data_IF_471238742209
#
_entry.id   IF_471238742209
#
_cell.length_a   1.000
_cell.length_b   1.000
_cell.length_c   1.000
_cell.angle_alpha   90.00
_cell.angle_beta   90.00
_cell.angle_gamma   90.00
#
_symmetry.space_group_name_H-M   'P 1'
#
loop_
_entity.id
_entity.type
_entity.pdbx_description
1 polymer ?
#
# COMPACT_ATOMS: atom_id res chain seq x y z
N UNK A 1 5.15 -25.74 1.38
CA UNK A 1 4.78 -23.65 0.86
C UNK A 1 4.23 -23.07 1.23
N UNK A 2 4.02 -22.12 1.56
CA UNK A 2 3.13 -21.37 3.04
C UNK A 2 2.88 -20.38 1.79
N UNK A 3 1.62 -20.03 0.90
CA UNK A 3 1.07 -19.28 0.14
C UNK A 3 1.27 -17.67 1.02
N UNK A 4 2.40 -17.12 0.77
CA UNK A 4 2.63 -15.92 1.30
C UNK A 4 1.67 -14.74 0.81
N UNK A 5 0.26 -14.42 1.85
CA UNK A 5 -0.76 -14.02 1.07
C UNK A 5 -0.68 -12.47 0.76
N UNK A 6 0.03 -12.10 -0.46
CA UNK A 6 -0.07 -10.93 -1.50
C UNK A 6 -1.32 -10.22 -1.42
N UNK A 7 -1.90 -9.22 -0.94
CA UNK A 7 -2.86 -8.11 -0.81
C UNK A 7 -2.31 -6.78 -2.02
N UNK A 8 -3.21 -6.89 -2.72
CA UNK A 8 -3.32 -5.59 -3.61
C UNK A 8 -4.75 -4.74 -3.75
N UNK A 9 -4.73 -3.51 -3.38
CA UNK A 9 -5.76 -2.54 -2.46
C UNK A 9 -5.65 -1.40 -3.19
N UNK A 10 -6.19 -1.10 -4.62
CA UNK A 10 -6.58 0.23 -5.44
C UNK A 10 -7.75 0.79 -4.97
N UNK A 11 -7.12 2.01 -4.65
CA UNK A 11 -7.93 3.36 -3.90
C UNK A 11 -7.60 4.92 -4.60
N UNK A 12 -8.18 5.55 -4.38
CA UNK A 12 -8.38 7.14 -5.10
C UNK A 12 -7.88 7.87 -3.87
N UNK A 13 -7.16 8.57 -4.49
CA UNK A 13 -6.29 9.32 -3.52
C UNK A 13 -6.49 10.77 -3.48
N UNK A 14 -7.17 11.72 -3.05
CA UNK A 14 -7.16 12.84 -3.31
C UNK A 14 -5.96 13.48 -3.38
N UNK A 15 -4.62 13.95 -3.82
CA UNK A 15 -3.98 14.77 -3.68
C UNK A 15 -3.95 16.30 -4.15
N UNK A 16 -3.45 17.07 -3.40
CA UNK A 16 -2.76 18.47 -3.34
C UNK A 16 -1.80 18.81 -4.08
N UNK A 17 -2.04 19.31 -5.26
CA UNK A 17 -1.06 19.63 -6.37
C UNK A 17 -1.19 21.36 -6.58
N UNK A 18 0.23 21.81 -5.82
CA UNK A 18 0.39 23.17 -6.38
C UNK A 18 0.67 23.60 -7.57
N UNK A 19 -0.23 24.49 -8.75
CA UNK A 19 0.20 25.07 -9.85
C UNK A 19 -0.10 26.49 -9.24
N UNK A 20 1.79 26.93 -9.46
CA UNK A 20 1.76 27.82 -9.52
C UNK A 20 1.55 28.67 -7.89
N UNK A 21 0.78 29.78 -7.52
CA UNK A 21 -0.15 29.87 -6.75
C UNK A 21 -1.12 29.27 -5.92
N UNK A 22 -1.46 28.62 -6.90
CA UNK A 22 -3.29 27.74 -6.72
C UNK A 22 -2.95 26.15 -5.78
N UNK A 23 -3.39 25.97 -5.09
CA UNK A 23 -3.24 24.83 -4.44
C UNK A 23 -4.66 23.76 -5.15
N UNK A 24 -4.54 22.91 -6.01
CA UNK A 24 -5.63 22.35 -6.58
C UNK A 24 -5.59 21.12 -5.98
N UNK A 25 -6.90 20.51 -5.59
CA UNK A 25 -7.24 18.83 -5.47
C UNK A 25 -7.30 18.41 -6.18
N UNK A 26 -6.67 17.62 -6.99
CA UNK A 26 -6.56 16.73 -8.04
C UNK A 26 -6.81 15.20 -7.44
N UNK A 27 -8.14 14.42 -7.71
CA UNK A 27 -8.32 13.30 -7.20
C UNK A 27 -7.11 12.47 -8.49
N UNK A 28 -6.26 11.51 -7.53
CA UNK A 28 -5.52 10.90 -8.65
C UNK A 28 -5.86 9.41 -8.06
N UNK A 29 -6.45 8.68 -9.52
CA UNK A 29 -7.15 7.54 -9.14
C UNK A 29 -5.67 7.02 -9.08
N UNK A 30 -5.58 5.98 -8.85
CA UNK A 30 -4.36 4.55 -8.36
C UNK A 30 -3.32 4.84 -7.33
N UNK A 31 -3.84 5.57 -5.87
CA UNK A 31 -2.78 4.66 -5.43
C UNK A 31 -2.79 2.82 -4.85
N UNK A 32 -2.12 2.04 -5.45
CA UNK A 32 -1.89 0.77 -5.22
C UNK A 32 -1.37 0.60 -3.93
N UNK A 33 -1.98 -0.07 -2.79
CA UNK A 33 -1.73 -0.21 -1.42
C UNK A 33 -1.54 -2.02 -2.15
N UNK A 34 0.16 -2.17 -1.34
CA UNK A 34 0.56 -3.74 -1.73
C UNK A 34 1.20 -4.35 -0.42
N UNK A 35 0.36 -5.20 -0.07
CA UNK A 35 0.32 -5.74 1.20
C UNK A 35 1.14 -7.37 1.24
N UNK A 36 2.19 -7.93 1.82
CA UNK A 36 2.21 -8.90 2.14
C UNK A 36 3.15 -9.73 3.08
N UNK A 37 2.30 -10.93 3.47
CA UNK A 37 3.22 -11.42 4.95
C UNK A 37 4.74 -11.87 4.46
N UNK A 38 5.20 -12.04 5.80
CA UNK A 38 6.63 -12.15 5.47
C UNK A 38 6.35 -13.49 5.92
N UNK A 39 7.06 -14.47 5.40
CA UNK A 39 6.97 -16.36 6.08
C UNK A 39 7.81 -16.09 7.15
N UNK A 40 8.81 -15.46 7.56
CA UNK A 40 9.79 -15.31 8.45
C UNK A 40 9.34 -15.04 9.84
N UNK A 41 8.65 -13.48 9.83
CA UNK A 41 8.58 -13.28 11.06
C UNK A 41 6.63 -12.97 11.71
N UNK A 42 6.34 -12.81 10.21
CA UNK A 42 4.72 -12.74 10.34
C UNK A 42 4.46 -11.38 10.34
N UNK A 43 5.34 -10.66 9.72
CA UNK A 43 5.30 -8.95 10.15
C UNK A 43 4.37 -9.13 8.22
N UNK A 44 4.04 -7.77 8.26
CA UNK A 44 3.60 -7.82 6.37
C UNK A 44 4.00 -5.81 5.91
N UNK A 45 4.75 -6.85 5.16
CA UNK A 45 5.43 -5.61 4.54
C UNK A 45 4.55 -4.56 3.83
N UNK A 46 4.35 -3.25 3.53
CA UNK A 46 3.29 -2.20 2.92
C UNK A 46 4.20 -1.44 2.38
N UNK A 47 3.39 -1.63 0.98
CA UNK A 47 3.58 -0.93 -0.26
C UNK A 47 2.54 0.48 -0.50
N UNK A 48 2.83 1.37 -0.81
CA UNK A 48 1.91 2.72 -1.46
C UNK A 48 2.67 3.05 -2.58
N UNK A 49 2.24 3.03 -3.77
CA UNK A 49 2.14 3.57 -5.18
C UNK A 49 1.92 3.07 -5.98
N UNK A 50 1.98 3.76 -7.43
CA UNK A 50 2.02 2.64 -8.61
C UNK A 50 3.15 1.68 -8.85
N UNK A 51 3.55 0.75 -8.14
CA UNK A 51 4.77 -0.13 -8.28
C UNK A 51 4.19 -1.27 -8.48
N UNK A 52 4.86 -1.96 -9.65
CA UNK A 52 4.24 -3.66 -9.99
C UNK A 52 4.79 -4.54 -9.21
N UNK A 53 3.95 -5.44 -9.25
CA UNK A 53 4.42 -6.39 -8.52
C UNK A 53 5.88 -7.03 -8.41
N UNK A 54 6.52 -6.90 -9.58
CA UNK A 54 7.98 -7.36 -9.83
C UNK A 54 9.11 -6.64 -9.09
N UNK A 55 8.63 -4.94 -8.87
CA UNK A 55 9.54 -3.40 -8.30
C UNK A 55 9.16 -4.43 -6.67
N UNK A 56 8.70 -4.65 -6.06
CA UNK A 56 8.01 -4.91 -4.32
C UNK A 56 8.85 -5.98 -3.73
N UNK A 57 8.87 -7.32 -4.44
CA UNK A 57 9.80 -8.17 -4.27
C UNK A 57 11.31 -7.95 -4.29
N UNK A 58 12.04 -7.02 -4.84
CA UNK A 58 13.31 -6.72 -4.46
C UNK A 58 13.57 -5.20 -3.82
N UNK A 59 12.05 -5.04 -3.07
CA UNK A 59 12.40 -3.77 -1.86
C UNK A 59 12.15 -4.06 -0.83
N UNK A 60 11.30 -5.30 -0.37
CA UNK A 60 10.33 -5.73 0.59
C UNK A 60 10.95 -5.89 1.74
N UNK A 61 12.53 -5.95 1.80
CA UNK A 61 13.09 -5.87 2.87
C UNK A 61 13.76 -4.59 3.67
N UNK A 62 13.27 -3.05 3.02
CA UNK A 62 13.58 -1.68 2.89
C UNK A 62 11.98 -0.89 3.16
N UNK A 63 11.03 -1.45 2.92
CA UNK A 63 9.46 -1.52 3.10
C UNK A 63 8.94 -1.52 4.72
N UNK A 64 8.42 -0.58 4.99
CA UNK A 64 7.62 -0.22 6.27
C UNK A 64 6.97 -1.74 6.56
N UNK A 65 7.03 -2.30 7.45
CA UNK A 65 6.03 -3.33 8.01
C UNK A 65 4.95 -3.63 9.14
N UNK A 66 3.93 -3.80 8.87
CA UNK A 66 2.72 -4.00 9.74
C UNK A 66 3.06 -5.15 10.75
N UNK A 67 2.91 -5.22 11.84
CA UNK A 67 3.21 -6.36 12.90
C UNK A 67 2.84 -7.10 12.52
N UNK A 68 1.40 -7.13 11.79
CA UNK A 68 0.88 -8.68 11.82
C UNK A 68 -0.48 -8.75 10.79
N UNK A 69 -0.85 -9.21 10.22
CA UNK A 69 -2.39 -9.38 9.15
C UNK A 69 -3.64 -8.49 9.69
N UNK A 70 -3.72 -8.79 10.91
CA UNK A 70 -4.79 -8.18 11.82
C UNK A 70 -4.91 -5.92 11.32
N UNK A 71 -3.52 -5.66 11.63
CA UNK A 71 -3.41 -4.75 11.39
C UNK A 71 -3.37 -4.58 9.74
N UNK A 72 -2.98 -5.32 8.99
CA UNK A 72 -2.94 -5.01 7.38
C UNK A 72 -4.65 -4.82 6.91
N UNK A 73 -5.88 -5.75 7.54
CA UNK A 73 -6.83 -5.80 7.21
C UNK A 73 -7.76 -4.70 8.18
N UNK A 74 -7.56 -4.44 9.13
CA UNK A 74 -7.52 -2.77 9.76
C UNK A 74 -7.79 -1.65 8.78
N UNK A 75 -6.38 -1.84 8.27
CA UNK A 75 -5.63 -0.68 7.22
C UNK A 75 -6.34 -0.83 5.98
N UNK A 76 -6.67 -1.89 5.11
CA UNK A 76 -7.57 -2.27 4.14
C UNK A 76 -8.80 -1.52 4.13
N UNK A 77 -9.44 -1.80 5.52
CA UNK A 77 -10.96 -1.78 6.10
C UNK A 77 -11.07 0.13 5.93
N UNK A 78 -9.99 1.19 6.49
CA UNK A 78 -9.82 1.97 6.39
C UNK A 78 -9.93 2.73 5.04
N UNK A 79 -9.15 2.65 4.29
CA UNK A 79 -9.03 2.56 2.85
C UNK A 79 -10.79 2.35 2.03
N UNK A 80 -11.66 1.15 2.26
CA UNK A 80 -12.24 1.03 1.56
C UNK A 80 -13.42 1.38 1.77
N UNK A 81 -13.33 2.35 3.29
CA UNK A 81 -14.64 2.89 3.69
C UNK A 81 -14.56 4.37 3.57
N UNK A 82 -13.75 4.97 2.64
CA UNK A 82 -13.48 6.36 2.47
C UNK A 82 -14.31 6.76 1.23
#
# INVERSE_FOLDING_TARGET
MNTCKMRVSSFIWNERVVQGNVVTVVPKCRTRMIMAEKPSDGTVALHYGDIDESDYIGAEDHLPTLPNTHFADLLADQFISQ
#
